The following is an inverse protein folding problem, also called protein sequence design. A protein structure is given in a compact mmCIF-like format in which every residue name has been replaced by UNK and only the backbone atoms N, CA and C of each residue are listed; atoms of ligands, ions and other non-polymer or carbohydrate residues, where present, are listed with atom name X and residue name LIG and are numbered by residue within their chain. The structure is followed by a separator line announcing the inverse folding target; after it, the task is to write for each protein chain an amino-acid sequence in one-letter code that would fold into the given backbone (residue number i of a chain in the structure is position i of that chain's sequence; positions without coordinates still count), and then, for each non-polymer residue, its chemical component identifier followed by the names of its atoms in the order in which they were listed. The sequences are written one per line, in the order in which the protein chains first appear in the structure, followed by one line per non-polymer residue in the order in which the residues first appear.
data_IF_603727436161
#
_entry.id   IF_603727436161
#
_cell.length_a   1.000
_cell.length_b   1.000
_cell.length_c   1.000
_cell.angle_alpha   90.00
_cell.angle_beta   90.00
_cell.angle_gamma   90.00
#
_symmetry.space_group_name_H-M   'P 1'
#
loop_
_entity.id
_entity.type
_entity.pdbx_description
1 polymer ?
#
# COMPACT_ATOMS: atom_id res chain seq x y z
N UNK A 1 -2.98 16.70 -2.26
CA UNK A 1 -2.75 15.21 -3.27
C UNK A 1 -2.11 15.26 -4.91
N UNK A 2 -1.87 14.66 -5.10
CA UNK A 2 -1.25 14.74 -6.44
C UNK A 2 -2.62 14.19 -7.54
N UNK A 3 -3.22 15.03 -8.09
CA UNK A 3 -4.37 14.85 -8.81
C UNK A 3 -3.66 14.02 -10.16
N UNK A 4 -2.69 13.41 -10.44
CA UNK A 4 -1.97 12.39 -11.32
C UNK A 4 -2.03 10.89 -10.33
N UNK A 5 -1.61 11.12 -9.12
CA UNK A 5 -1.95 9.94 -8.71
C UNK A 5 -3.03 9.55 -8.38
N UNK A 6 -4.33 9.91 -8.23
CA UNK A 6 -5.98 9.61 -8.50
C UNK A 6 -5.74 8.94 -9.61
N UNK A 7 -5.93 9.78 -10.72
CA UNK A 7 -5.90 9.27 -12.15
C UNK A 7 -5.26 8.07 -12.27
N UNK A 8 -3.97 7.67 -12.09
CA UNK A 8 -3.35 6.47 -12.20
C UNK A 8 -3.97 5.35 -11.19
N UNK A 9 -4.29 5.58 -10.08
CA UNK A 9 -5.05 4.83 -9.72
C UNK A 9 -6.89 4.32 -10.11
N UNK A 10 -7.10 5.40 -10.60
CA UNK A 10 -8.47 5.16 -11.93
C UNK A 10 -8.34 4.31 -12.94
N UNK A 11 -6.81 4.11 -13.32
CA UNK A 11 -6.44 3.27 -14.79
C UNK A 11 -6.42 2.01 -14.65
N UNK A 12 -7.73 1.07 -14.74
CA UNK A 12 -7.45 -0.10 -15.09
C UNK A 12 -6.40 -0.53 -15.75
N UNK A 13 -5.66 -0.09 -16.79
CA UNK A 13 -4.97 -0.68 -17.24
C UNK A 13 -3.15 -0.47 -16.13
N UNK A 14 -3.27 -0.16 -15.33
CA UNK A 14 -2.60 0.05 -13.99
C UNK A 14 -2.81 -0.84 -12.50
N UNK A 15 -4.04 -0.80 -12.36
CA UNK A 15 -4.70 -1.08 -11.42
C UNK A 15 -5.16 -2.21 -11.80
N UNK A 16 -4.96 -3.66 -10.68
CA UNK A 16 -5.79 -4.82 -10.83
C UNK A 16 -7.53 -4.38 -11.16
N UNK A 17 -8.49 -4.90 -11.97
CA UNK A 17 -9.95 -4.92 -11.74
C UNK A 17 -10.13 -5.03 -11.05
N UNK A 18 -10.48 -5.68 -9.82
CA UNK A 18 -10.78 -6.20 -8.45
C UNK A 18 -10.15 -6.06 -7.73
N UNK A 19 -8.96 -5.30 -7.46
CA UNK A 19 -8.02 -4.88 -7.22
C UNK A 19 -8.43 -3.84 -5.59
N UNK A 20 -7.99 -3.45 -4.75
CA UNK A 20 -8.28 -2.28 -3.62
C UNK A 20 -6.77 -1.63 -3.31
N UNK A 21 -6.51 -0.29 -3.48
CA UNK A 21 -5.20 0.10 -2.92
C UNK A 21 -5.59 0.30 -1.28
N UNK A 22 -5.34 -0.10 -0.20
CA UNK A 22 -5.04 0.03 0.79
C UNK A 22 -4.10 0.97 1.38
N UNK A 23 -4.69 2.23 1.97
CA UNK A 23 -3.89 3.40 1.96
C UNK A 23 -4.13 4.00 3.55
N UNK A 24 -3.35 5.06 4.09
CA UNK A 24 -3.21 5.65 5.52
C UNK A 24 -4.86 6.07 5.96
N UNK A 25 -5.46 6.15 6.72
CA UNK A 25 -6.62 7.40 7.28
C UNK A 25 -6.26 8.14 6.33
N UNK A 26 -5.33 9.30 6.65
CA UNK A 26 -5.16 10.62 6.62
C UNK A 26 -5.44 10.76 4.93
N UNK A 27 -5.02 9.63 3.94
CA UNK A 27 -5.05 9.72 2.82
C UNK A 27 -6.80 9.90 2.05
N UNK A 28 -6.48 10.95 1.18
CA UNK A 28 -7.96 11.96 0.77
C UNK A 28 -8.67 11.22 -0.37
N UNK A 29 -9.80 10.31 0.57
CA UNK A 29 -10.70 9.64 -0.81
C UNK A 29 -11.57 10.79 -1.30
N UNK A 30 -11.65 11.08 -2.75
CA UNK A 30 -12.77 11.19 -3.28
C UNK A 30 -13.79 10.51 -3.81
N UNK A 31 -15.33 10.53 -3.95
CA UNK A 31 -16.38 9.99 -4.25
C UNK A 31 -16.13 9.27 -5.18
N UNK A 32 -15.08 9.49 -6.29
CA UNK A 32 -14.63 8.71 -7.76
C UNK A 32 -13.92 7.31 -7.40
N UNK A 33 -13.06 7.50 -5.92
CA UNK A 33 -12.19 6.55 -5.83
C UNK A 33 -12.59 5.72 -4.71
N UNK A 34 -14.09 6.14 -3.91
CA UNK A 34 -14.81 5.25 -3.08
C UNK A 34 -15.38 3.70 -3.96
N UNK A 35 -14.60 2.85 -2.75
CA UNK A 35 -14.12 1.39 -3.14
C UNK A 35 -13.57 0.83 -4.49
N UNK A 36 -12.33 2.08 -4.46
CA UNK A 36 -11.15 1.52 -5.13
C UNK A 36 -9.81 1.91 -3.84
N UNK A 37 -9.84 2.32 -2.73
CA UNK A 37 -8.86 3.15 -1.86
C UNK A 37 -9.95 2.70 -0.88
N UNK A 38 -9.20 1.65 0.01
CA UNK A 38 -9.58 1.32 1.44
C UNK A 38 -8.69 1.63 2.88
N UNK A 39 -8.87 2.56 3.51
CA UNK A 39 -8.40 2.71 4.64
C UNK A 39 -9.00 2.11 5.64
N UNK A 40 -8.12 2.47 7.08
CA UNK A 40 -8.55 1.96 8.20
C UNK A 40 -9.74 2.98 8.88
N UNK A 41 -10.34 2.45 9.49
CA UNK A 41 -11.55 3.45 10.51
C UNK A 41 -10.90 3.74 11.19
N UNK A 42 -11.32 5.24 11.18
CA UNK A 42 -10.51 5.90 13.07
C UNK A 42 -10.96 5.58 14.07
N UNK A 43 -10.33 5.70 15.04
CA UNK A 43 -11.58 4.76 16.61
C UNK A 43 -13.31 5.43 16.69
N UNK A 44 -12.88 6.75 16.19
CA UNK A 44 -14.32 7.77 16.43
C UNK A 44 -15.66 7.00 15.70
N UNK A 45 -15.14 6.63 14.32
CA UNK A 45 -15.82 6.13 13.40
C UNK A 45 -16.40 4.43 13.80
N UNK A 46 -15.27 3.95 14.47
CA UNK A 46 -15.72 2.40 15.16
C UNK A 46 -16.71 2.51 16.67
N UNK A 47 -16.63 3.79 17.24
CA UNK A 47 -17.23 4.14 18.31
C UNK A 47 -18.76 4.49 17.83
N UNK A 48 -18.98 5.39 16.74
CA UNK A 48 -20.46 5.68 16.14
C UNK A 48 -21.15 4.81 15.29
N UNK A 49 -20.11 3.36 14.90
CA UNK A 49 -20.83 2.08 14.45
C UNK A 49 -22.21 1.44 15.23
N UNK A 50 -23.00 0.75 14.55
CA UNK A 50 -24.09 0.55 15.17
C UNK A 50 -23.45 -0.82 15.55
N UNK A 51 -24.38 -1.45 17.12
CA UNK A 51 -23.55 -2.83 17.61
C UNK A 51 -23.54 -3.43 16.95
N UNK A 52 -24.79 -3.77 15.84
CA UNK A 52 -24.66 -5.33 14.83
C UNK A 52 -23.47 -4.92 13.96
N UNK A 53 -23.05 -3.99 13.65
CA UNK A 53 -22.03 -4.02 12.56
C UNK A 53 -20.42 -3.98 13.30
N UNK A 54 -20.34 -3.48 14.67
CA UNK A 54 -19.06 -2.81 15.26
C UNK A 54 -18.02 -3.77 15.20
N UNK A 55 -18.18 -5.43 15.74
CA UNK A 55 -17.26 -6.21 14.99
C UNK A 55 -16.67 -7.07 14.10
N UNK A 56 -17.61 -6.48 13.36
CA UNK A 56 -17.66 -6.70 12.03
C UNK A 56 -16.03 -5.62 11.13
N UNK A 57 -16.66 -4.10 11.53
CA UNK A 57 -15.90 -3.49 11.37
C UNK A 57 -14.71 -3.07 11.56
N UNK A 58 -14.93 -3.53 12.75
CA UNK A 58 -12.96 -3.68 13.67
C UNK A 58 -12.47 -4.92 12.91
N UNK A 59 -13.06 -5.77 13.06
CA UNK A 59 -12.09 -7.27 12.17
C UNK A 59 -11.68 -6.22 10.77
N UNK A 60 -12.38 -5.15 10.06
CA UNK A 60 -12.15 -5.40 8.70
C UNK A 60 -10.94 -3.50 8.63
N UNK A 61 -11.10 -3.18 9.92
CA UNK A 61 -10.04 -2.38 9.58
C UNK A 61 -8.73 -3.14 10.26
N UNK A 62 -8.74 -3.83 10.92
CA UNK A 62 -7.48 -4.54 11.66
C UNK A 62 -6.70 -5.14 10.27
N UNK A 63 -7.70 -5.95 9.12
CA UNK A 63 -7.22 -6.55 8.16
C UNK A 63 -7.05 -5.65 7.25
N UNK A 64 -7.36 -4.32 7.06
CA UNK A 64 -6.60 -3.14 6.35
C UNK A 64 -5.85 -2.43 7.07
N UNK A 65 -5.52 -2.24 8.17
CA UNK A 65 -3.88 -2.10 8.71
C UNK A 65 -2.80 -2.99 8.83
N UNK A 66 -3.27 -4.69 8.51
CA UNK A 66 -2.19 -5.66 8.27
C UNK A 66 -1.59 -5.51 7.33
N UNK A 67 -2.45 -5.03 6.25
CA UNK A 67 -2.23 -5.31 4.80
C UNK A 67 -1.14 -4.22 4.59
N UNK A 68 -1.56 -2.87 5.60
CA UNK A 68 -0.55 -1.62 4.89
C UNK A 68 0.64 -1.75 5.95
N UNK A 69 0.90 -2.33 6.87
CA UNK A 69 1.46 -2.18 7.35
C UNK A 69 2.46 -3.89 7.38
N UNK A 70 1.77 -5.13 6.65
CA UNK A 70 2.96 -5.96 5.12
C UNK A 70 3.43 -4.92 4.42
N UNK A 71 2.89 -4.53 3.71
CA UNK A 71 3.38 -3.60 2.74
C UNK A 71 4.33 -2.61 3.21
N UNK A 72 4.14 -1.78 3.76
CA UNK A 72 5.15 -0.76 4.17
C UNK A 72 5.90 -1.39 5.13
N UNK A 73 5.96 -2.79 5.65
CA UNK A 73 7.40 -3.54 6.27
C UNK A 73 7.73 -4.37 5.04
N UNK A 74 7.54 -4.42 4.00
CA UNK A 74 8.41 -4.51 2.83
C UNK A 74 9.63 -3.31 2.51
N UNK A 75 9.66 -2.92 4.19
CA UNK A 75 10.77 -2.79 4.30
C UNK A 75 12.01 -1.91 3.70
N UNK A 76 11.46 -0.28 3.08
CA UNK A 76 12.03 0.34 2.15
C UNK A 76 12.78 0.44 1.41
N UNK A 77 12.71 -0.68 0.21
CA UNK A 77 13.21 -1.65 -0.47
C UNK A 77 14.01 -0.19 -1.38
N UNK A 78 13.43 1.16 -1.72
CA UNK A 78 13.60 1.85 -2.19
C UNK A 78 14.88 2.91 -1.90
N UNK A 79 14.36 3.45 -0.56
CA UNK A 79 14.80 4.07 0.31
C UNK A 79 16.34 3.83 0.68
N UNK A 80 16.05 2.22 1.23
CA UNK A 80 17.36 1.50 2.24
C UNK A 80 18.15 1.23 1.04
N UNK A 81 18.00 0.74 -0.22
CA UNK A 81 18.78 0.39 -1.51
C UNK A 81 19.62 2.01 -1.87
N UNK A 82 19.27 3.43 -1.81
CA UNK A 82 19.65 4.70 -2.24
C UNK A 82 20.57 5.12 -0.89
N UNK A 83 19.96 4.53 0.17
CA UNK A 83 20.62 5.01 1.31
C UNK A 83 22.04 4.41 1.88
N UNK A 84 22.28 3.05 1.33
CA UNK A 84 22.94 2.08 1.41
C UNK A 84 24.33 2.57 -0.01
N UNK A 85 23.43 2.91 -1.29
CA UNK A 85 24.42 3.17 -1.97
C UNK A 85 24.84 5.01 -2.32
N UNK A 86 24.43 5.74 -1.38
CA UNK A 86 25.02 7.16 -1.35
C UNK A 86 24.79 7.66 -2.06
N UNK A 87 23.40 7.58 -2.83
CA UNK A 87 23.99 8.08 -3.92
C UNK A 87 22.04 9.12 -4.23
N UNK A 88 21.85 9.84 -4.87
CA UNK A 88 20.86 10.84 -5.74
C UNK A 88 19.83 9.55 -6.52
N UNK A 89 18.25 10.08 -6.83
CA UNK A 89 17.89 9.27 -7.12
C UNK A 89 18.17 10.13 -8.58
N UNK A 90 18.42 9.67 -9.84
CA UNK A 90 18.34 10.20 -10.89
C UNK A 90 17.53 11.18 -11.93
N UNK A 91 17.57 12.70 -11.67
CA UNK A 91 16.95 13.73 -12.30
C UNK A 91 15.95 13.05 -13.25
N UNK A 92 16.63 12.33 -14.12
CA UNK A 92 15.92 11.63 -15.67
C UNK A 92 14.66 10.77 -15.10
N UNK A 93 13.51 11.50 -15.51
CA UNK A 93 12.09 10.36 -15.08
C UNK A 93 12.19 9.44 -15.65
N UNK A 94 12.63 8.95 -16.97
CA UNK A 94 12.48 7.56 -17.31
C UNK A 94 13.68 6.56 -17.11
N UNK A 95 14.99 6.94 -16.61
CA UNK A 95 16.01 6.87 -16.00
C UNK A 95 15.42 6.60 -14.23
N UNK A 96 15.07 7.26 -13.77
CA UNK A 96 14.75 7.18 -12.48
C UNK A 96 13.55 6.09 -12.22
N UNK A 97 12.24 6.20 -13.03
CA UNK A 97 11.46 4.84 -12.70
C UNK A 97 12.00 3.33 -13.37
N UNK A 98 12.57 3.58 -14.55
CA UNK A 98 13.30 2.32 -14.36
C UNK A 98 14.24 1.90 -13.87
N UNK A 99 15.02 2.60 -12.76
CA UNK A 99 15.70 2.32 -11.25
C UNK A 99 15.02 1.67 -10.13
N UNK A 100 13.53 2.44 -9.96
CA UNK A 100 12.70 1.74 -8.93
C UNK A 100 12.11 0.89 -9.08
N UNK A 101 11.80 0.67 -10.16
CA UNK A 101 11.18 -0.74 -10.59
C UNK A 101 11.94 -2.11 -10.96
N UNK A 102 13.22 -1.79 -10.93
CA UNK A 102 14.26 -2.73 -10.86
C UNK A 102 14.47 -2.73 -9.23
N UNK A 103 14.86 -2.07 -8.48
CA UNK A 103 15.19 -2.46 -7.24
C UNK A 103 13.91 -2.95 -6.41
N UNK A 104 12.65 -2.83 -7.03
CA UNK A 104 11.20 -3.31 -6.32
C UNK A 104 11.27 -4.59 -6.69
N UNK A 105 11.57 -4.98 -8.14
CA UNK A 105 11.96 -6.35 -8.78
C UNK A 105 12.46 -7.55 -7.96
N UNK A 106 13.63 -6.27 -7.55
CA UNK A 106 14.61 -7.49 -6.68
C UNK A 106 14.48 -8.10 -5.73
N UNK A 107 13.66 -6.56 -4.95
CA UNK A 107 13.74 -6.63 -3.65
C UNK A 107 12.66 -7.66 -3.38
N UNK A 108 11.59 -7.91 -4.20
CA UNK A 108 10.73 -8.32 -4.17
C UNK A 108 10.87 -9.67 -4.58
N UNK A 109 11.91 -10.40 -5.51
CA UNK A 109 12.70 -11.92 -5.44
C UNK A 109 13.44 -12.14 -3.49
N UNK A 110 14.14 -11.22 -3.60
CA UNK A 110 15.10 -11.53 -2.35
C UNK A 110 13.81 -11.63 -1.87
N UNK A 111 12.59 -11.36 -1.18
CA UNK A 111 12.20 -11.02 -0.13
C UNK A 111 11.17 -12.68 -0.07
N UNK A 112 11.06 -12.98 -1.94
CA UNK A 112 10.31 -14.14 -1.72
C UNK A 112 10.96 -15.22 -1.34
N UNK A 113 12.37 -15.11 -1.56
CA UNK A 113 13.60 -16.17 -1.76
C UNK A 113 13.67 -16.75 -0.23
N UNK A 114 14.44 -15.41 0.43
CA UNK A 114 14.25 -15.70 2.00
C UNK A 114 13.23 -15.76 3.14
N UNK A 115 12.06 -15.75 2.52
CA UNK A 115 10.81 -15.64 3.33
C UNK A 115 10.83 -14.74 4.28
N UNK A 116 11.28 -13.66 3.76
CA UNK A 116 11.31 -12.00 4.96
C UNK A 116 10.01 -11.44 4.89
N UNK A 117 9.18 -11.89 3.52
CA UNK A 117 7.89 -11.21 3.36
C UNK A 117 6.67 -11.45 4.12
N UNK A 118 6.55 -10.86 4.83
CA UNK A 118 5.35 -11.17 6.02
C UNK A 118 4.05 -11.47 4.99
N UNK A 119 4.05 -10.57 3.74
CA UNK A 119 2.52 -10.22 3.61
C UNK A 119 1.79 -12.46 3.02
N UNK A 120 2.70 -13.29 2.84
CA UNK A 120 2.74 -14.75 3.21
C UNK A 120 2.58 -15.27 3.60
N UNK A 121 2.63 -14.74 4.85
CA UNK A 121 1.47 -15.27 6.43
C UNK A 121 0.55 -14.05 7.05
N UNK A 122 0.41 -13.06 6.83
CA UNK A 122 -0.33 -12.02 7.02
C UNK A 122 -2.03 -12.75 7.12
N UNK A 123 -2.07 -13.49 5.96
CA UNK A 123 -3.24 -14.15 5.51
C UNK A 123 -3.51 -15.39 5.84
N UNK A 124 -2.25 -16.50 6.34
CA UNK A 124 -2.63 -17.67 6.66
C UNK A 124 -3.23 -18.11 7.85
N UNK A 125 -3.39 -17.44 8.79
CA UNK A 125 -4.09 -18.11 10.23
C UNK A 125 -5.36 -18.70 10.41
#
# INVERSE_FOLDING_TARGET
MSHLLQIRLCDITKTMETGHCATDSAFPVSAALTKRIITPLKEGDLEQASRECRAGLIAMSAAIESIRQAADWEMGSVSKCYMQLLRPLPFDPNGRSLRAANIHRMYNFRARTTVINQIRFVFLG
#
